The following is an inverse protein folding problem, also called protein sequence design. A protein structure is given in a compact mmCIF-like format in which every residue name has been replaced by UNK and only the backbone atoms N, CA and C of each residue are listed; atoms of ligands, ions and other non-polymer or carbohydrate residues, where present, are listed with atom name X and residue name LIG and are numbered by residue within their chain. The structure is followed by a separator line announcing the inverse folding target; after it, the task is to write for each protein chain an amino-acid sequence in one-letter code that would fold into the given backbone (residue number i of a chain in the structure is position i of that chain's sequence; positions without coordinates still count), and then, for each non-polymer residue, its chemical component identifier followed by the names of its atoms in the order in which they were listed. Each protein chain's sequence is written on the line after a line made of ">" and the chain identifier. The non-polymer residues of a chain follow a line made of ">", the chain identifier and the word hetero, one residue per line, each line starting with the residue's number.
data_IF_653451233398
#
_entry.id   IF_653451233398
#
_cell.length_a   1.000
_cell.length_b   1.000
_cell.length_c   1.000
_cell.angle_alpha   90.00
_cell.angle_beta   90.00
_cell.angle_gamma   90.00
#
_symmetry.space_group_name_H-M   'P 1'
#
loop_
_entity.id
_entity.type
_entity.pdbx_description
1 polymer ?
#
# COMPACT_ATOMS: atom_id res chain seq x y z
N UNK A 1 11.42 -3.61 3.90
CA UNK A 1 10.75 -3.40 2.48
C UNK A 1 11.45 -2.20 1.55
N UNK A 2 11.75 -0.84 2.14
CA UNK A 2 12.66 0.11 1.09
C UNK A 2 13.74 -0.82 0.12
N UNK A 3 14.51 -1.84 0.83
CA UNK A 3 15.60 -2.72 0.62
C UNK A 3 14.77 -3.13 -0.57
N UNK A 4 13.82 -3.96 -0.09
CA UNK A 4 13.66 -4.98 -1.38
C UNK A 4 13.01 -4.86 -2.48
N UNK A 5 12.13 -3.63 -2.38
CA UNK A 5 11.66 -2.97 -3.48
C UNK A 5 12.95 -2.03 -4.61
N UNK A 6 13.60 -1.45 -4.14
CA UNK A 6 14.95 -1.14 -4.52
C UNK A 6 15.83 -2.37 -5.09
N UNK A 7 15.98 -3.34 -4.41
CA UNK A 7 16.67 -4.57 -5.07
C UNK A 7 15.94 -5.25 -6.34
N UNK A 8 14.58 -5.19 -5.98
CA UNK A 8 13.91 -5.95 -7.45
C UNK A 8 13.69 -4.64 -8.59
N UNK A 9 13.90 -3.30 -7.80
CA UNK A 9 13.89 -2.50 -8.96
C UNK A 9 14.97 -2.50 -10.04
N UNK A 10 16.31 -3.00 -9.16
CA UNK A 10 17.51 -2.94 -9.76
C UNK A 10 17.91 -4.26 -10.72
N UNK A 11 17.02 -5.40 -10.46
CA UNK A 11 17.65 -6.91 -10.57
C UNK A 11 16.47 -6.81 -11.34
N UNK A 12 15.49 -6.40 -11.44
CA UNK A 12 14.62 -6.59 -12.79
C UNK A 12 13.61 -5.11 -13.30
N UNK A 13 14.61 -4.65 -14.17
CA UNK A 13 14.46 -3.18 -15.03
C UNK A 13 13.42 -3.00 -15.43
N UNK A 14 12.69 -4.52 -16.22
CA UNK A 14 11.45 -3.96 -16.82
C UNK A 14 10.57 -4.54 -15.86
N UNK A 15 10.09 -4.81 -14.55
CA UNK A 15 9.11 -5.47 -14.01
C UNK A 15 7.96 -3.93 -13.63
N UNK A 16 7.38 -4.42 -13.35
CA UNK A 16 5.78 -3.50 -12.82
C UNK A 16 6.11 -4.19 -11.24
N UNK A 17 6.38 -3.29 -10.91
CA UNK A 17 6.68 -3.30 -9.08
C UNK A 17 5.20 -2.05 -8.39
N UNK A 18 4.19 -3.90 -7.74
CA UNK A 18 2.81 -3.12 -7.02
C UNK A 18 3.38 -3.10 -5.55
N UNK A 19 3.41 -2.23 -4.29
CA UNK A 19 3.54 -2.34 -2.89
C UNK A 19 2.18 -3.07 -2.36
N UNK A 20 1.98 -3.56 -1.19
CA UNK A 20 0.93 -3.46 -0.61
C UNK A 20 1.17 -3.76 0.56
N UNK A 21 0.16 -3.51 1.48
CA UNK A 21 0.27 -4.19 3.13
C UNK A 21 -0.75 -3.70 3.93
N UNK A 22 -0.98 -4.85 4.85
CA UNK A 22 -2.53 -4.97 5.67
C UNK A 22 -2.52 -4.63 6.87
N UNK A 23 -3.23 -3.91 7.36
CA UNK A 23 -2.85 -3.40 9.12
C UNK A 23 -1.57 -3.04 9.58
N UNK A 24 -0.66 -3.51 10.32
CA UNK A 24 0.60 -3.17 10.44
C UNK A 24 1.38 -3.30 9.23
N UNK A 25 1.39 -4.32 8.37
CA UNK A 25 1.66 -4.51 6.85
C UNK A 25 1.44 -2.74 6.10
N UNK A 26 0.54 -2.11 6.19
CA UNK A 26 0.12 -0.75 5.45
C UNK A 26 1.58 0.21 6.42
N UNK A 27 1.37 0.06 7.43
CA UNK A 27 2.53 1.01 8.15
C UNK A 27 3.68 1.08 7.62
N UNK A 28 4.27 -0.37 7.20
CA UNK A 28 5.53 -0.98 6.75
C UNK A 28 5.86 -0.30 5.25
N UNK A 29 4.55 -0.27 4.24
CA UNK A 29 4.27 0.14 3.11
C UNK A 29 4.62 1.68 3.15
N UNK A 30 3.63 2.49 3.92
CA UNK A 30 4.60 3.99 4.42
C UNK A 30 5.49 4.41 4.77
N UNK A 31 6.25 3.87 5.66
CA UNK A 31 7.80 3.96 6.09
C UNK A 31 8.52 3.43 4.74
N UNK A 32 8.38 2.65 4.24
CA UNK A 32 8.88 1.79 2.79
C UNK A 32 9.07 2.94 1.56
N UNK A 33 7.73 3.41 1.73
CA UNK A 33 7.39 4.37 0.54
C UNK A 33 8.49 6.13 0.90
N UNK A 34 8.46 6.37 1.91
CA UNK A 34 8.98 7.73 2.64
C UNK A 34 10.78 7.07 2.56
N UNK A 35 11.29 6.11 2.68
CA UNK A 35 12.47 5.60 2.30
C UNK A 35 12.89 5.73 0.96
N UNK A 36 12.10 5.19 -0.03
CA UNK A 36 12.56 5.27 -1.02
C UNK A 36 13.11 6.68 -1.81
N UNK A 37 14.14 6.25 -2.88
CA UNK A 37 14.15 7.63 -3.67
C UNK A 37 13.84 8.08 -4.99
N UNK A 38 13.25 9.20 -4.86
CA UNK A 38 12.35 9.69 -5.90
C UNK A 38 12.41 8.67 -7.29
N UNK A 39 13.73 8.25 -7.77
CA UNK A 39 13.47 7.19 -9.26
C UNK A 39 13.41 5.87 -8.03
N UNK A 40 13.30 5.40 -7.46
CA UNK A 40 12.57 3.73 -6.87
C UNK A 40 10.77 3.87 -6.72
N UNK A 41 10.74 5.34 -6.30
CA UNK A 41 9.34 5.56 -6.05
C UNK A 41 8.73 5.72 -7.68
N UNK A 42 9.21 6.07 -8.40
CA UNK A 42 8.81 5.77 -9.94
C UNK A 42 9.09 4.67 -10.62
N UNK A 43 9.10 3.45 -10.11
CA UNK A 43 9.40 1.98 -10.39
C UNK A 43 8.57 1.61 -9.89
N UNK A 44 7.79 1.82 -8.52
CA UNK A 44 5.99 1.63 -8.19
C UNK A 44 4.96 2.05 -8.87
N UNK A 45 4.38 1.23 -9.66
CA UNK A 45 3.01 1.54 -10.40
C UNK A 45 1.69 1.64 -9.26
N UNK A 46 1.90 1.20 -8.15
CA UNK A 46 0.90 0.72 -7.57
C UNK A 46 0.82 0.53 -6.00
N UNK A 47 0.09 1.11 -5.13
CA UNK A 47 0.44 0.77 -3.87
C UNK A 47 -0.85 0.83 -3.43
N UNK A 48 -1.07 -0.61 -2.77
CA UNK A 48 -2.83 -1.24 -2.18
C UNK A 48 -2.47 -1.48 -0.68
N UNK A 49 -2.98 0.01 0.06
CA UNK A 49 -3.60 -0.85 1.67
C UNK A 49 -5.08 -1.33 2.09
N UNK A 50 -4.58 -2.11 2.96
CA UNK A 50 -5.85 -3.14 3.53
C UNK A 50 -6.00 -2.70 5.11
N UNK A 51 -7.06 -2.32 5.80
CA UNK A 51 -7.34 -2.16 7.33
C UNK A 51 -5.73 -0.96 7.52
N UNK A 52 -5.63 0.31 6.96
CA UNK A 52 -4.62 1.43 6.87
C UNK A 52 -4.61 2.12 8.43
N UNK A 53 -3.84 1.83 9.05
CA UNK A 53 -3.78 2.81 10.19
C UNK A 53 -3.20 4.12 9.99
N UNK A 54 -2.69 4.17 8.85
CA UNK A 54 -2.05 5.56 8.39
C UNK A 54 -2.67 6.17 7.01
N UNK A 55 -4.02 5.63 7.21
CA UNK A 55 -4.85 6.27 5.87
C UNK A 55 -5.06 7.39 5.48
N UNK A 56 -5.09 8.48 5.91
CA UNK A 56 -4.75 9.78 6.33
C UNK A 56 -3.61 10.60 5.91
N UNK A 57 -2.40 9.68 6.57
CA UNK A 57 -1.58 9.98 5.84
C UNK A 57 -1.09 10.32 4.85
N UNK A 58 -0.51 11.21 4.25
CA UNK A 58 -0.01 11.18 2.35
C UNK A 58 1.18 9.92 2.05
N UNK A 59 1.10 9.59 1.22
CA UNK A 59 2.04 9.19 0.47
C UNK A 59 3.29 9.91 -0.54
N UNK A 60 4.45 9.31 0.01
CA UNK A 60 5.33 10.99 -1.02
C UNK A 60 5.18 10.70 -1.89
N UNK A 61 5.36 11.91 -3.34
CA UNK A 61 6.21 12.20 -4.59
C UNK A 61 4.82 11.20 -5.12
N UNK A 62 4.77 10.34 -6.44
CA UNK A 62 3.78 10.00 -7.30
C UNK A 62 3.18 8.90 -6.88
N UNK A 63 3.31 8.37 -5.43
CA UNK A 63 2.84 7.49 -4.89
C UNK A 63 1.75 7.27 -4.51
N UNK A 64 1.09 8.73 -4.35
CA UNK A 64 -0.22 9.18 -3.48
C UNK A 64 -1.04 9.06 -4.76
N UNK A 65 -0.31 9.50 -6.19
CA UNK A 65 -1.77 9.24 -6.77
C UNK A 65 -1.84 7.71 -7.62
N UNK A 66 -1.04 7.09 -7.00
CA UNK A 66 -0.70 5.48 -7.61
C UNK A 66 -1.53 4.83 -6.05
N UNK A 67 -1.92 5.17 -5.05
CA UNK A 67 -2.62 5.16 -3.73
C UNK A 67 -4.32 4.29 -4.56
N UNK A 68 -4.16 2.92 -4.01
CA UNK A 68 -5.53 2.58 -3.23
C UNK A 68 -6.03 2.24 -1.91
N UNK A 69 -6.69 3.10 -1.05
CA UNK A 69 -6.81 2.42 0.33
C UNK A 69 -7.94 1.52 0.59
N UNK A 70 -8.15 0.71 1.48
CA UNK A 70 -9.55 0.08 1.53
C UNK A 70 -9.36 -0.09 3.19
N UNK A 71 -10.64 0.82 4.11
CA UNK A 71 -10.58 0.26 4.97
C UNK A 71 -12.52 0.31 5.16
N UNK A 72 -12.67 -0.71 6.03
CA UNK A 72 -13.92 -0.72 6.16
C UNK A 72 -14.44 -0.41 7.30
N UNK A 73 -16.03 0.47 7.12
CA UNK A 73 -16.59 0.57 7.98
C UNK A 73 -16.77 0.08 9.14
N UNK A 74 -16.46 0.98 10.47
CA UNK A 74 -16.16 0.68 11.76
C UNK A 74 -15.08 -0.42 11.77
N UNK A 75 -13.90 -0.51 11.11
CA UNK A 75 -12.43 -0.90 11.36
C UNK A 75 -12.00 0.63 12.32
N UNK A 76 -11.58 0.38 13.48
CA UNK A 76 -11.02 1.12 14.29
C UNK A 76 -9.64 1.43 14.14
N UNK A 77 -8.80 0.26 13.55
CA UNK A 77 -7.38 0.17 13.10
C UNK A 77 -7.24 1.61 11.91
N UNK A 78 -8.24 1.75 11.21
CA UNK A 78 -8.20 2.84 9.96
C UNK A 78 -8.48 4.17 10.60
N UNK A 79 -8.55 4.00 11.90
CA UNK A 79 -9.02 5.50 12.71
C UNK A 79 -7.74 5.77 14.09
N UNK A 80 -6.98 4.86 14.05
CA UNK A 80 -5.71 5.05 14.53
C UNK A 80 -5.38 4.28 16.06
N UNK A 81 -6.60 4.17 16.10
CA UNK A 81 -6.65 2.82 17.51
C UNK A 81 -6.29 1.33 17.66
N UNK A 82 -5.62 0.64 18.64
CA UNK A 82 -5.30 -0.73 18.43
C UNK A 82 -5.98 -1.78 18.36
N UNK A 83 -7.47 -1.37 18.36
CA UNK A 83 -8.40 -2.30 18.55
C UNK A 83 -9.32 -2.93 17.16
N UNK A 84 -8.82 -4.17 17.12
CA UNK A 84 -9.36 -4.96 16.16
C UNK A 84 -10.77 -5.53 16.31
N UNK A 85 -11.51 -5.05 15.05
CA UNK A 85 -12.89 -5.80 15.19
C UNK A 85 -13.23 -6.72 14.16
N UNK A 86 -14.33 -7.16 14.00
CA UNK A 86 -14.34 -7.78 13.00
C UNK A 86 -14.71 -7.29 11.17
N UNK A 87 -14.72 -5.93 11.22
CA UNK A 87 -14.36 -5.14 10.17
C UNK A 87 -13.01 -5.23 9.44
N UNK A 88 -12.06 -5.36 10.49
CA UNK A 88 -10.77 -5.27 9.85
C UNK A 88 -10.04 -6.51 9.58
N UNK A 89 -11.37 -7.48 9.79
CA UNK A 89 -10.77 -8.85 9.54
C UNK A 89 -11.35 -9.37 7.93
N UNK A 90 -12.21 -8.52 7.29
CA UNK A 90 -13.27 -8.92 6.66
C UNK A 90 -12.85 -8.10 4.99
N UNK A 91 -11.35 -7.72 4.46
CA UNK A 91 -11.01 -7.47 3.71
C UNK A 91 -11.10 -8.60 2.35
N UNK A 92 -11.20 -9.69 2.79
CA UNK A 92 -10.89 -10.53 1.63
C UNK A 92 -12.34 -10.35 0.38
N UNK A 93 -13.03 -9.44 1.25
CA UNK A 93 -14.58 -9.00 -0.03
C UNK A 93 -13.95 -7.89 -1.01
N UNK A 94 -12.38 -7.13 -0.40
CA UNK A 94 -11.98 -5.85 -1.48
C UNK A 94 -11.24 -6.61 -2.69
N UNK A 95 -10.70 -7.78 -2.15
CA UNK A 95 -9.56 -7.74 -3.43
C UNK A 95 -9.54 -8.18 -4.52
N UNK A 96 -10.73 -8.23 -5.59
CA UNK A 96 -11.26 -8.38 -6.38
C UNK A 96 -11.32 -6.82 -6.75
N UNK A 97 -11.89 -5.85 -6.34
CA UNK A 97 -11.37 -4.21 -6.67
C UNK A 97 -10.38 -3.93 -6.23
N UNK A 98 -9.04 -4.39 -5.61
CA UNK A 98 -7.73 -3.72 -5.46
C UNK A 98 -6.99 -4.76 -6.34
N UNK A 99 -7.34 -5.90 -6.73
CA UNK A 99 -6.90 -6.38 -8.37
C UNK A 99 -7.45 -5.53 -9.58
N UNK A 100 -8.40 -4.91 -9.32
CA UNK A 100 -8.93 -4.42 -10.88
C UNK A 100 -7.92 -3.34 -10.58
N UNK A 101 -7.63 -2.22 -9.47
CA UNK A 101 -7.19 -1.09 -9.26
C UNK A 101 -6.05 -1.15 -9.80
N UNK A 102 -4.61 -2.43 -9.47
CA UNK A 102 -3.40 -2.97 -10.22
C UNK A 102 -3.90 -2.87 -11.65
N UNK A 103 -4.71 -3.48 -12.26
CA UNK A 103 -4.88 -3.99 -13.56
C UNK A 103 -4.83 -2.60 -14.33
N UNK A 104 -5.39 -1.33 -13.87
CA UNK A 104 -5.14 -0.14 -14.40
C UNK A 104 -3.80 0.44 -14.56
N UNK A 105 -3.01 -0.32 -13.97
CA UNK A 105 -1.77 0.70 -13.55
C UNK A 105 -0.88 -0.42 -14.12
N UNK A 106 -0.57 -1.16 -14.71
CA UNK A 106 -0.34 -2.15 -15.29
C UNK A 106 0.08 -2.64 -16.92
#
# INVERSE_FOLDING_TARGET
>A
MATSVTSTANSCPNTKIVISGYSQGAQVTHLAARQLTSAIQNRVVAVVTFGDPYQSTALPGVLESRRKTFCNVGDLICTGQPIVLAPHLAYGSDVTAAAAFVKTKV
#
